data_IF_951854955596
#
_entry.id   IF_951854955596
#
_cell.length_a   1.000
_cell.length_b   1.000
_cell.length_c   1.000
_cell.angle_alpha   90.00
_cell.angle_beta   90.00
_cell.angle_gamma   90.00
#
_symmetry.space_group_name_H-M   'P 1'
#
loop_
_entity.id
_entity.type
_entity.pdbx_description
1 polymer ?
#
# COMPACT_ATOMS: atom_id res chain seq x y z
N UNK A 1 85.44 -19.51 -27.54
CA UNK A 1 84.99 -20.59 -26.59
C UNK A 1 85.75 -19.78 -24.80
N UNK A 2 84.52 -20.27 -24.17
CA UNK A 2 84.54 -19.98 -22.77
C UNK A 2 83.98 -18.88 -22.29
N UNK A 3 82.21 -18.52 -21.54
CA UNK A 3 81.25 -19.05 -20.52
C UNK A 3 81.67 -17.42 -19.71
N UNK A 4 80.34 -17.07 -19.50
CA UNK A 4 79.94 -16.43 -18.05
C UNK A 4 78.74 -15.48 -18.68
N UNK A 5 77.16 -15.89 -18.50
CA UNK A 5 76.32 -16.00 -17.28
C UNK A 5 76.29 -15.28 -16.58
N UNK A 6 75.54 -13.67 -17.07
CA UNK A 6 74.67 -12.83 -15.89
C UNK A 6 73.41 -12.32 -16.35
N UNK A 7 72.46 -12.84 -16.35
CA UNK A 7 71.45 -12.57 -15.39
C UNK A 7 71.23 -11.43 -14.65
N UNK A 8 70.84 -10.22 -15.33
CA UNK A 8 70.40 -8.77 -14.60
C UNK A 8 68.37 -9.44 -14.74
N UNK A 9 68.35 -9.52 -13.51
CA UNK A 9 66.97 -9.79 -12.94
C UNK A 9 66.86 -8.40 -12.10
N UNK A 10 66.46 -7.02 -12.40
CA UNK A 10 65.81 -6.11 -11.94
C UNK A 10 64.47 -6.32 -11.68
N UNK A 11 63.77 -7.06 -10.40
CA UNK A 11 62.75 -6.53 -9.58
C UNK A 11 62.03 -5.78 -9.88
N UNK A 12 60.73 -6.53 -10.78
CA UNK A 12 59.66 -4.95 -10.40
C UNK A 12 59.24 -5.15 -9.05
N UNK A 13 59.44 -4.23 -8.68
CA UNK A 13 58.67 -4.04 -6.80
C UNK A 13 56.97 -3.50 -7.57
N UNK A 14 56.20 -4.83 -7.48
CA UNK A 14 55.33 -5.40 -7.40
C UNK A 14 54.73 -5.15 -5.85
N UNK A 15 54.72 -4.03 -4.78
CA UNK A 15 54.05 -3.89 -3.66
C UNK A 15 52.87 -4.18 -4.08
N UNK A 16 52.59 -5.77 -4.01
CA UNK A 16 50.90 -6.05 -3.68
C UNK A 16 50.39 -4.75 -2.49
N UNK A 17 49.97 -4.24 -2.69
CA UNK A 17 49.12 -3.54 -1.68
C UNK A 17 48.17 -4.40 -1.35
N UNK A 18 48.03 -4.84 -0.39
CA UNK A 18 47.30 -5.83 0.17
C UNK A 18 45.73 -4.82 0.87
N UNK A 19 45.13 -5.29 -0.49
CA UNK A 19 43.72 -4.13 -0.31
C UNK A 19 43.65 -4.75 1.17
N UNK A 20 43.51 -3.91 2.18
CA UNK A 20 43.03 -3.71 3.56
C UNK A 20 41.45 -4.27 2.69
N UNK A 21 41.72 -5.21 4.12
CA UNK A 21 39.99 -6.59 4.38
C UNK A 21 38.78 -5.36 3.85
N UNK A 22 38.57 -4.75 2.94
CA UNK A 22 37.83 -4.14 2.65
C UNK A 22 35.85 -4.58 2.95
N UNK A 23 35.52 -3.94 4.02
CA UNK A 23 34.15 -3.91 4.45
C UNK A 23 32.85 -4.03 2.81
N UNK A 24 32.21 -4.91 2.89
CA UNK A 24 31.12 -4.88 1.55
C UNK A 24 29.90 -3.67 2.26
N UNK A 25 30.07 -2.64 1.35
CA UNK A 25 29.09 -1.38 1.77
C UNK A 25 27.72 -1.92 2.63
N UNK A 26 27.37 -3.63 2.02
CA UNK A 26 25.90 -4.02 3.34
C UNK A 26 26.29 -4.38 4.63
N UNK A 27 27.10 -4.14 4.76
CA UNK A 27 28.02 -4.71 6.21
C UNK A 27 27.71 -3.33 7.15
N UNK A 28 28.46 -2.02 6.77
CA UNK A 28 28.29 -0.80 7.65
C UNK A 28 26.51 -0.62 7.30
N UNK A 29 25.76 -1.16 6.06
CA UNK A 29 24.08 -0.59 6.71
C UNK A 29 23.69 -1.42 7.57
N UNK A 30 24.10 -3.20 7.65
CA UNK A 30 23.16 -3.44 8.68
C UNK A 30 23.42 -3.63 10.23
N UNK A 31 25.04 -3.08 10.00
CA UNK A 31 25.66 -2.87 11.80
C UNK A 31 25.26 -1.34 12.31
N UNK A 32 25.39 0.07 11.25
CA UNK A 32 24.57 0.75 11.83
C UNK A 32 23.12 0.98 12.15
N UNK A 33 21.91 -0.07 11.51
CA UNK A 33 20.97 -0.17 11.34
C UNK A 33 20.84 -0.82 13.05
N UNK A 34 21.77 -2.00 13.45
CA UNK A 34 21.57 -2.26 14.50
C UNK A 34 21.79 -1.82 15.35
N UNK A 35 22.45 -0.64 15.52
CA UNK A 35 22.87 0.64 16.42
C UNK A 35 21.84 1.28 16.47
N UNK A 36 21.13 1.69 15.61
CA UNK A 36 19.86 2.62 15.52
C UNK A 36 18.97 1.81 16.14
N UNK A 37 18.74 0.62 16.15
CA UNK A 37 17.89 -0.04 16.82
C UNK A 37 18.13 -0.15 18.55
N UNK A 38 18.91 -0.22 18.73
CA UNK A 38 19.85 0.17 20.32
C UNK A 38 19.75 1.33 20.27
N UNK A 39 18.88 2.43 20.19
CA UNK A 39 19.16 3.54 20.25
C UNK A 39 20.14 4.47 20.58
N UNK A 40 21.84 3.13 20.04
CA UNK A 40 23.21 4.21 20.06
C UNK A 40 23.58 4.67 18.28
N UNK A 41 22.46 5.67 18.43
CA UNK A 41 22.59 6.84 17.52
C UNK A 41 23.89 7.15 16.87
N UNK A 42 24.81 7.40 18.40
CA UNK A 42 26.34 7.75 17.62
C UNK A 42 27.09 7.00 16.85
N UNK A 43 26.82 5.69 17.63
CA UNK A 43 27.89 4.66 16.78
C UNK A 43 27.16 4.26 15.41
N UNK A 44 26.06 4.53 15.31
CA UNK A 44 25.66 4.58 14.33
C UNK A 44 25.77 5.91 13.24
N UNK A 45 26.20 6.45 13.83
CA UNK A 45 26.69 7.62 13.12
C UNK A 45 28.47 7.58 12.66
N UNK A 46 28.70 7.29 13.88
CA UNK A 46 30.73 6.68 13.93
C UNK A 46 30.56 5.14 12.41
N UNK A 47 29.46 4.57 12.66
CA UNK A 47 29.41 3.00 11.19
C UNK A 47 29.23 3.61 9.70
N UNK A 48 28.63 4.51 10.05
CA UNK A 48 28.40 5.42 9.05
C UNK A 48 29.43 6.43 7.78
N UNK A 49 29.60 7.32 9.13
CA UNK A 49 31.25 8.18 8.16
C UNK A 49 32.12 7.12 7.61
N UNK A 50 32.64 6.21 8.58
CA UNK A 50 33.05 4.82 8.06
C UNK A 50 33.11 4.31 6.30
N UNK A 51 32.06 4.13 6.28
CA UNK A 51 31.91 3.61 5.10
C UNK A 51 32.24 4.93 3.92
N UNK A 52 31.65 6.08 4.03
CA UNK A 52 32.23 7.29 3.03
C UNK A 52 33.93 7.33 2.87
N UNK A 53 34.48 7.25 4.36
CA UNK A 53 36.24 7.27 4.09
C UNK A 53 36.50 6.03 3.33
N UNK A 54 35.39 5.18 3.22
CA UNK A 54 36.42 3.56 2.11
C UNK A 54 35.88 3.47 0.81
N UNK A 55 36.92 3.54 -0.05
CA UNK A 55 36.98 3.46 -1.66
C UNK A 55 35.95 3.16 -2.46
N UNK A 56 35.17 2.10 -1.22
CA UNK A 56 34.06 1.37 -2.24
C UNK A 56 32.95 2.02 -1.69
N UNK A 57 32.09 2.88 -1.51
CA UNK A 57 31.02 4.24 -1.26
C UNK A 57 30.98 4.83 -2.81
N UNK A 58 32.12 5.25 -3.35
CA UNK A 58 32.30 6.07 -4.04
C UNK A 58 32.16 5.29 -5.57
N UNK A 59 32.11 4.19 -6.03
CA UNK A 59 32.19 3.01 -6.60
C UNK A 59 30.41 2.66 -6.49
N UNK A 60 30.09 2.67 -5.14
CA UNK A 60 28.61 1.64 -4.57
C UNK A 60 27.69 2.54 -5.75
N UNK A 61 26.60 1.86 -6.33
CA UNK A 61 25.40 1.89 -6.76
C UNK A 61 24.80 3.06 -5.95
N UNK A 62 23.85 3.34 -6.77
CA UNK A 62 23.17 4.95 -6.44
C UNK A 62 22.23 4.73 -5.20
N UNK A 63 21.55 3.60 -5.35
CA UNK A 63 20.56 3.21 -4.25
C UNK A 63 21.28 2.83 -2.87
N UNK A 64 22.40 1.90 -2.86
CA UNK A 64 22.73 1.90 -2.07
C UNK A 64 23.70 3.42 -0.66
N UNK A 65 24.42 4.35 -2.32
CA UNK A 65 24.45 5.76 -1.68
C UNK A 65 23.10 6.18 -0.99
N UNK A 66 22.28 5.65 -1.92
CA UNK A 66 20.97 6.92 -0.92
C UNK A 66 20.70 6.18 0.72
N UNK A 67 20.89 5.04 0.58
CA UNK A 67 20.64 4.32 1.73
C UNK A 67 21.64 4.53 3.14
N UNK A 68 22.73 4.78 2.77
CA UNK A 68 23.76 5.61 3.57
C UNK A 68 23.89 6.56 3.83
N UNK A 69 23.69 7.60 2.82
CA UNK A 69 22.95 8.67 3.14
C UNK A 69 21.92 9.17 4.07
N UNK A 70 21.05 8.54 3.96
CA UNK A 70 20.10 8.26 4.88
C UNK A 70 20.02 8.06 5.94
N UNK A 71 20.49 7.12 6.26
CA UNK A 71 21.17 6.61 7.78
C UNK A 71 21.53 7.50 8.44
N UNK A 72 22.71 7.97 7.57
CA UNK A 72 23.58 8.50 8.06
C UNK A 72 22.99 9.96 8.39
N UNK A 73 22.26 11.05 7.78
CA UNK A 73 21.73 11.97 7.75
C UNK A 73 20.63 12.01 9.36
N UNK A 74 20.12 10.83 9.49
CA UNK A 74 19.33 10.70 10.57
C UNK A 74 20.05 10.49 11.93
N UNK A 75 20.69 9.50 11.91
CA UNK A 75 22.12 9.66 12.90
C UNK A 75 22.85 11.41 13.39
N UNK A 76 22.96 11.68 12.26
CA UNK A 76 23.58 13.09 12.63
C UNK A 76 22.16 14.33 12.96
N UNK A 77 21.23 13.96 13.02
CA UNK A 77 20.30 14.68 13.48
C UNK A 77 19.81 14.64 14.75
N UNK A 78 19.59 12.84 14.95
CA UNK A 78 19.30 12.82 16.59
C UNK A 78 21.01 13.24 17.44
N UNK A 79 21.77 12.69 17.00
CA UNK A 79 22.86 13.35 17.31
C UNK A 79 23.32 15.55 16.63
N UNK A 80 22.50 16.18 16.62
CA UNK A 80 21.95 17.45 16.66
C UNK A 80 22.98 18.01 15.99
N UNK A 81 23.38 17.39 14.52
CA UNK A 81 24.56 17.75 14.01
C UNK A 81 23.68 18.37 12.06
N UNK A 82 22.48 19.55 12.89
CA UNK A 82 21.05 19.45 11.91
C UNK A 82 21.22 20.20 10.47
N UNK A 83 22.64 21.06 10.29
CA UNK A 83 22.78 21.25 9.05
C UNK A 83 23.65 20.44 8.41
N UNK A 84 24.25 19.22 9.01
CA UNK A 84 24.77 18.24 7.88
C UNK A 84 23.94 17.23 7.77
N UNK A 85 22.98 16.91 8.77
CA UNK A 85 21.52 16.38 8.58
C UNK A 85 21.15 16.44 6.93
N UNK A 86 20.42 17.57 7.25
CA UNK A 86 19.70 18.09 5.84
C UNK A 86 20.45 17.88 4.94
N UNK A 87 21.60 18.89 5.25
CA UNK A 87 22.78 17.93 3.73
C UNK A 87 23.05 16.46 3.35
N UNK A 88 23.21 15.30 4.04
CA UNK A 88 22.84 14.36 3.91
C UNK A 88 21.50 13.60 3.74
N UNK A 89 20.26 14.06 3.94
CA UNK A 89 19.03 13.58 3.46
C UNK A 89 18.75 13.89 2.61
N UNK A 90 19.06 15.33 2.15
CA UNK A 90 18.39 15.42 0.63
C UNK A 90 19.55 15.03 -0.09
N UNK A 91 21.00 14.82 -0.32
CA UNK A 91 21.47 13.63 -1.08
C UNK A 91 21.18 12.56 -1.49
N UNK A 92 20.45 11.82 -0.33
CA UNK A 92 19.52 10.57 -0.22
C UNK A 92 18.85 10.58 -1.22
N UNK A 93 17.63 11.86 -0.91
CA UNK A 93 16.52 12.07 -1.75
C UNK A 93 16.96 12.43 -3.69
N UNK A 94 18.06 12.57 -3.61
CA UNK A 94 18.17 13.00 -4.75
C UNK A 94 18.46 11.68 -5.52
N UNK A 95 19.27 10.72 -4.79
CA UNK A 95 19.45 9.56 -5.57
C UNK A 95 18.45 8.86 -5.53
N UNK A 96 17.94 8.60 -4.23
CA UNK A 96 16.42 8.02 -4.61
C UNK A 96 15.86 8.04 -5.77
N UNK A 97 15.39 9.67 -5.93
CA UNK A 97 14.94 10.59 -6.77
C UNK A 97 15.62 10.00 -8.69
N UNK A 98 16.46 9.61 -8.56
CA UNK A 98 17.27 9.31 -9.59
C UNK A 98 16.82 7.79 -10.12
N UNK A 99 16.93 7.23 -8.87
CA UNK A 99 16.69 5.16 -9.00
C UNK A 99 15.47 4.91 -9.24
N UNK A 100 14.35 5.58 -9.41
CA UNK A 100 13.08 5.24 -8.49
C UNK A 100 13.17 4.25 -7.60
N UNK A 101 13.70 4.94 -6.30
CA UNK A 101 13.47 4.31 -5.46
C UNK A 101 12.43 5.70 -4.43
N UNK A 102 12.89 4.79 -3.14
CA UNK A 102 11.53 5.42 -2.17
C UNK A 102 12.03 6.89 -1.23
N UNK A 103 12.00 7.58 -2.53
CA UNK A 103 12.75 9.18 -2.02
C UNK A 103 11.26 9.50 -1.35
N UNK A 104 10.29 9.69 -0.71
CA UNK A 104 9.10 10.37 0.07
C UNK A 104 9.97 9.74 1.62
N UNK A 105 10.83 8.55 1.75
CA UNK A 105 11.27 8.21 3.28
C UNK A 105 12.10 9.51 3.43
N UNK A 106 13.07 10.00 2.62
CA UNK A 106 14.67 10.90 3.08
C UNK A 106 13.61 12.42 3.30
N UNK A 107 12.42 12.91 2.45
CA UNK A 107 11.88 13.87 2.57
C UNK A 107 11.10 14.05 4.22
N UNK A 108 10.17 12.77 4.14
CA UNK A 108 9.29 12.59 5.82
C UNK A 108 10.46 13.12 6.51
N UNK A 109 11.92 12.28 6.86
CA UNK A 109 12.71 12.22 7.83
C UNK A 109 13.31 14.27 7.56
N UNK A 110 13.72 14.77 6.49
CA UNK A 110 14.19 16.38 6.43
C UNK A 110 12.80 16.97 7.03
N UNK A 111 11.58 16.79 6.89
CA UNK A 111 10.15 17.42 7.57
C UNK A 111 10.12 17.28 8.75
N UNK A 112 10.66 16.26 9.47
CA UNK A 112 10.47 15.73 11.12
C UNK A 112 11.36 16.42 11.45
N UNK A 113 12.70 16.09 10.81
CA UNK A 113 14.36 17.08 11.60
C UNK A 113 13.82 18.76 11.64
N UNK A 114 13.04 19.05 10.59
CA UNK A 114 12.81 20.75 11.01
C UNK A 114 11.59 21.01 11.58
N UNK A 115 10.46 20.14 12.07
CA UNK A 115 9.66 20.01 12.91
C UNK A 115 9.84 20.32 14.31
N UNK A 116 10.77 19.19 14.35
CA UNK A 116 11.29 18.88 15.69
C UNK A 116 12.47 20.13 16.16
N UNK A 117 12.81 21.11 15.75
CA UNK A 117 13.34 22.27 15.52
C UNK A 117 12.65 23.58 15.43
N UNK A 118 11.72 23.46 15.33
CA UNK A 118 10.17 24.25 15.66
C UNK A 118 10.29 25.39 13.70
N UNK A 119 11.15 24.59 12.77
CA UNK A 119 11.04 24.96 11.68
C UNK A 119 9.86 24.68 10.39
N UNK A 120 8.71 25.32 11.12
CA UNK A 120 7.31 25.01 10.85
C UNK A 120 7.17 25.12 9.46
N UNK A 121 7.47 26.31 8.45
CA UNK A 121 7.50 26.49 7.10
C UNK A 121 8.27 25.24 6.67
N UNK A 122 9.69 25.30 6.86
CA UNK A 122 10.02 24.20 5.97
C UNK A 122 10.05 23.18 6.25
N UNK A 123 9.41 22.42 7.32
CA UNK A 123 8.55 21.04 7.33
C UNK A 123 7.74 20.94 6.49
N UNK A 124 6.90 21.87 6.81
CA UNK A 124 5.40 22.45 5.71
C UNK A 124 5.87 21.98 3.96
N UNK A 125 6.69 22.50 3.90
CA UNK A 125 7.75 22.38 2.31
C UNK A 125 8.10 21.19 1.80
N UNK A 126 8.35 20.32 2.87
CA UNK A 126 8.39 19.35 2.46
C UNK A 126 7.95 18.07 2.42
N UNK A 127 6.64 18.11 3.70
CA UNK A 127 5.72 17.39 3.40
C UNK A 127 4.21 17.93 2.15
N UNK A 128 4.15 19.08 1.94
CA UNK A 128 3.83 19.36 0.46
C UNK A 128 4.35 18.65 -0.35
N UNK A 129 5.68 18.40 -1.01
CA UNK A 129 6.22 17.39 -1.67
C UNK A 129 5.82 15.72 -1.20
N UNK A 130 5.72 15.36 -0.38
CA UNK A 130 5.40 13.78 0.22
C UNK A 130 3.80 13.63 -0.75
N UNK A 131 3.09 14.65 -0.19
CA UNK A 131 1.24 14.66 -0.51
C UNK A 131 1.40 14.98 -1.79
N UNK A 132 1.86 15.61 -2.84
CA UNK A 132 1.51 15.70 -4.36
C UNK A 132 1.76 14.42 -4.50
N UNK A 133 2.99 13.73 -4.35
CA UNK A 133 2.86 12.58 -4.90
C UNK A 133 2.60 11.47 -4.52
N UNK A 134 1.71 11.10 -2.90
CA UNK A 134 0.73 9.77 -2.25
C UNK A 134 -0.43 10.84 -2.69
N UNK A 135 -0.81 11.74 -2.31
CA UNK A 135 -2.34 12.06 -3.08
C UNK A 135 -2.85 11.15 -4.16
N UNK A 136 -2.58 11.27 -5.33
CA UNK A 136 -3.15 10.87 -6.23
C UNK A 136 -3.06 9.39 -6.30
N UNK A 137 -2.23 8.33 -5.58
CA UNK A 137 -1.80 7.23 -5.37
C UNK A 137 -3.29 6.45 -3.97
N UNK A 138 -3.27 7.37 -3.50
CA UNK A 138 -4.03 7.14 -1.71
C UNK A 138 -5.44 7.54 -2.69
N UNK A 139 -6.25 8.48 -3.74
CA UNK A 139 -7.40 8.82 -4.01
C UNK A 139 -7.48 7.84 -5.39
N UNK A 140 -6.79 7.11 -5.97
CA UNK A 140 -6.90 6.18 -6.78
C UNK A 140 -7.49 4.97 -6.16
N UNK A 141 -6.39 4.76 -4.94
CA UNK A 141 -7.13 3.80 -4.77
C UNK A 141 -8.89 3.78 -3.64
N UNK A 142 -8.75 4.95 -3.28
CA UNK A 142 -10.04 5.29 -2.59
C UNK A 142 -11.00 5.01 -3.24
N UNK A 143 -10.82 5.25 -5.10
CA UNK A 143 -11.97 5.13 -5.91
C UNK A 143 -12.02 4.04 -6.50
N UNK A 144 -11.12 3.02 -6.67
CA UNK A 144 -11.03 1.75 -6.61
C UNK A 144 -11.96 0.62 -5.94
N UNK A 145 -11.48 1.65 -4.26
CA UNK A 145 -12.88 0.45 -3.50
C UNK A 145 -13.92 1.17 -3.30
N UNK A 146 -14.19 2.25 -3.24
CA UNK A 146 -15.80 2.52 -3.78
C UNK A 146 -16.41 2.13 -4.88
N UNK A 147 -15.93 1.64 -6.55
CA UNK A 147 -15.75 1.33 -7.48
C UNK A 147 -16.08 -0.52 -7.27
N UNK A 148 -15.24 -0.75 -6.20
CA UNK A 148 -15.84 -2.30 -5.62
C UNK A 148 -16.72 -2.56 -4.80
N UNK A 149 -17.12 -1.92 -4.03
CA UNK A 149 -18.48 -1.49 -3.12
C UNK A 149 -19.70 -1.49 -3.70
N UNK A 150 -19.30 -0.35 -4.63
CA UNK A 150 -20.95 -0.01 -5.35
C UNK A 150 -21.50 -1.12 -6.61
N UNK A 151 -20.24 -1.86 -6.99
CA UNK A 151 -20.60 -3.26 -7.73
C UNK A 151 -21.32 -4.35 -6.87
N UNK A 152 -20.72 -4.30 -5.64
CA UNK A 152 -21.58 -5.20 -4.66
C UNK A 152 -22.52 -4.94 -4.19
N UNK A 153 -23.07 -3.61 -4.07
CA UNK A 153 -24.36 -3.30 -3.94
C UNK A 153 -25.73 -3.05 -4.58
N UNK A 154 -25.26 -2.97 -5.81
CA UNK A 154 -25.81 -3.27 -6.98
C UNK A 154 -25.88 -4.74 -7.24
N UNK A 155 -25.18 -5.86 -7.01
CA UNK A 155 -25.16 -7.15 -6.86
C UNK A 155 -26.75 -7.41 -6.20
N UNK A 156 -26.26 -7.16 -4.75
CA UNK A 156 -27.43 -7.43 -3.81
C UNK A 156 -28.98 -7.01 -3.79
N UNK A 157 -29.10 -5.75 -4.86
CA UNK A 157 -30.12 -5.48 -5.45
C UNK A 157 -30.80 -5.50 -6.21
N UNK A 158 -29.73 -6.43 -7.28
CA UNK A 158 -30.54 -6.63 -8.21
C UNK A 158 -30.80 -8.43 -8.18
N UNK A 159 -29.95 -9.07 -7.10
CA UNK A 159 -30.30 -10.48 -6.61
C UNK A 159 -32.18 -10.44 -5.62
N UNK A 160 -31.93 -9.42 -5.19
CA UNK A 160 -33.15 -8.98 -4.21
C UNK A 160 -34.27 -8.88 -5.13
N UNK A 161 -33.86 -8.23 -6.30
CA UNK A 161 -35.26 -7.91 -7.08
C UNK A 161 -35.28 -9.30 -7.91
N UNK A 162 -34.95 -9.68 -8.37
CA UNK A 162 -34.85 -11.23 -9.19
C UNK A 162 -35.29 -12.21 -8.34
N UNK A 163 -35.18 -12.15 -6.90
CA UNK A 163 -35.90 -13.45 -5.83
C UNK A 163 -37.17 -13.07 -6.01
N UNK A 164 -37.93 -11.75 -5.78
CA UNK A 164 -39.03 -11.05 -5.84
C UNK A 164 -39.48 -11.48 -7.30
N UNK A 165 -39.35 -10.99 -8.10
CA UNK A 165 -39.87 -11.32 -9.60
C UNK A 165 -40.00 -13.01 -9.53
N UNK A 166 -39.46 -13.84 -8.68
CA UNK A 166 -39.25 -15.60 -9.19
C UNK A 166 -40.46 -15.59 -7.81
N UNK A 167 -40.84 -14.81 -6.88
CA UNK A 167 -41.62 -15.18 -6.04
C UNK A 167 -42.88 -14.77 -6.45
N UNK A 168 -43.13 -13.78 -7.07
CA UNK A 168 -43.92 -13.64 -7.36
C UNK A 168 -44.70 -13.84 -8.78
N UNK A 169 -44.28 -13.98 -10.08
CA UNK A 169 -44.31 -15.19 -11.21
C UNK A 169 -44.79 -16.13 -10.27
N UNK A 170 -44.00 -17.29 -9.67
CA UNK A 170 -44.53 -18.48 -9.36
C UNK A 170 -45.80 -18.18 -8.77
N UNK A 171 -46.26 -17.28 -7.89
CA UNK A 171 -47.72 -17.30 -6.99
C UNK A 171 -48.63 -16.85 -8.15
N UNK A 172 -48.60 -16.29 -9.12
CA UNK A 172 -49.58 -15.92 -10.62
C UNK A 172 -49.72 -16.69 -10.93
N UNK A 173 -47.99 -18.25 -11.35
CA UNK A 173 -48.56 -19.11 -12.04
C UNK A 173 -49.35 -20.17 -10.89
N UNK A 174 -48.85 -20.46 -9.79
CA UNK A 174 -49.66 -21.18 -8.86
C UNK A 174 -51.17 -21.00 -8.84
N UNK A 175 -51.84 -19.47 -8.85
CA UNK A 175 -53.06 -19.25 -8.56
C UNK A 175 -53.71 -19.57 -9.87
N UNK A 176 -53.29 -19.54 -10.98
CA UNK A 176 -54.02 -19.81 -12.50
C UNK A 176 -53.69 -20.99 -12.44
N UNK A 177 -53.13 -22.24 -11.97
CA UNK A 177 -53.30 -23.46 -12.27
C UNK A 177 -54.39 -23.98 -11.25
N UNK A 178 -54.27 -23.56 -9.42
CA UNK A 178 -55.44 -23.60 -9.16
C UNK A 178 -57.12 -22.85 -9.44
N UNK A 179 -57.25 -21.80 -10.55
CA UNK A 179 -58.02 -21.55 -11.28
C UNK A 179 -58.50 -22.79 -12.23
N UNK A 180 -57.42 -23.13 -12.94
CA UNK A 180 -57.77 -24.35 -13.67
C UNK A 180 -58.39 -25.59 -13.67
N UNK A 181 -57.69 -25.76 -12.33
CA UNK A 181 -58.54 -27.20 -11.27
C UNK A 181 -59.56 -27.13 -10.68
N UNK A 182 -59.90 -25.34 -9.96
CA UNK A 182 -61.32 -25.40 -9.82
C UNK A 182 -62.21 -25.27 -10.67
N UNK A 183 -61.94 -24.99 -12.00
CA UNK A 183 -63.14 -24.64 -13.27
C UNK A 183 -62.96 -26.52 -13.75
N UNK A 184 -62.20 -27.45 -13.61
CA UNK A 184 -62.09 -28.69 -13.98
C UNK A 184 -63.18 -29.92 -12.50
N UNK A 185 -63.14 -29.57 -11.41
CA UNK A 185 -63.46 -30.24 -10.05
C UNK A 185 -64.77 -29.15 -9.85
N UNK A 186 -65.04 -28.81 -11.32
CA UNK A 186 -67.18 -27.47 -10.73
C UNK A 186 -67.71 -28.43 -11.43
N UNK A 187 -68.67 -27.76 -11.55
CA UNK A 187 -70.26 -27.80 -12.01
C UNK A 187 -69.58 -28.19 -13.31
N UNK A 188 -71.04 -29.05 -14.49
CA UNK A 188 -71.13 -29.15 -15.98
C UNK A 188 -70.91 -27.90 -16.75
N UNK A 189 -71.48 -26.76 -16.28
CA UNK A 189 -71.66 -25.98 -16.82
C UNK A 189 -70.25 -24.74 -16.76
N UNK A 190 -69.74 -25.14 -15.78
CA UNK A 190 -68.46 -24.36 -15.41
C UNK A 190 -67.47 -25.28 -16.21
N UNK A 191 -67.03 -26.55 -16.30
CA UNK A 191 -66.60 -26.96 -17.10
C UNK A 191 -66.38 -26.52 -18.70
N UNK A 192 -68.30 -26.36 -18.96
CA UNK A 192 -68.10 -25.96 -20.15
C UNK A 192 -67.70 -24.80 -20.95
N UNK A 193 -67.38 -23.70 -20.02
CA UNK A 193 -67.15 -22.56 -19.76
C UNK A 193 -65.76 -22.95 -20.14
N UNK A 194 -65.13 -23.51 -19.31
CA UNK A 194 -63.61 -24.31 -18.89
C UNK A 194 -63.07 -24.22 -20.39
N UNK A 195 -63.86 -25.05 -21.17
CA UNK A 195 -63.23 -25.39 -22.68
C UNK A 195 -62.97 -24.64 -23.43
N UNK A 196 -63.20 -23.15 -22.94
CA UNK A 196 -62.96 -21.65 -23.92
C UNK A 196 -61.91 -20.82 -23.07
N UNK A 197 -62.53 -21.27 -21.76
CA UNK A 197 -61.22 -20.26 -20.99
C UNK A 197 -60.21 -20.99 -20.54
N UNK A 198 -59.86 -21.82 -20.39
CA UNK A 198 -58.64 -23.11 -19.94
C UNK A 198 -57.40 -22.68 -20.48
N UNK A 199 -57.48 -22.96 -22.00
CA UNK A 199 -56.34 -22.58 -23.12
C UNK A 199 -55.99 -20.93 -22.66
N UNK A 200 -56.73 -20.39 -22.79
CA UNK A 200 -56.14 -18.56 -22.64
C UNK A 200 -55.51 -18.79 -20.97
N UNK A 201 -56.09 -19.03 -19.99
CA UNK A 201 -55.79 -19.46 -18.44
C UNK A 201 -54.19 -20.49 -18.50
N UNK A 202 -53.91 -21.12 -19.09
CA UNK A 202 -53.10 -21.91 -19.36
C UNK A 202 -52.06 -20.82 -20.26
N UNK A 203 -51.78 -20.34 -20.98
CA UNK A 203 -50.74 -19.58 -21.64
C UNK A 203 -50.35 -18.40 -20.49
N UNK A 204 -51.43 -17.94 -20.36
CA UNK A 204 -51.33 -16.96 -19.33
C UNK A 204 -50.01 -17.69 -17.54
N UNK A 205 -50.46 -18.67 -17.66
CA UNK A 205 -49.32 -19.82 -16.26
C UNK A 205 -48.20 -19.70 -16.87
N UNK A 206 -48.38 -19.99 -18.57
CA UNK A 206 -46.96 -20.70 -19.00
C UNK A 206 -45.81 -19.13 -19.09
N UNK A 207 -46.61 -18.45 -19.38
CA UNK A 207 -45.89 -17.08 -19.36
C UNK A 207 -45.63 -16.52 -18.37
N UNK A 208 -46.65 -16.79 -16.82
CA UNK A 208 -46.07 -16.31 -15.90
C UNK A 208 -44.68 -17.56 -15.09
N UNK A 209 -44.67 -18.71 -15.70
CA UNK A 209 -43.27 -19.92 -15.76
C UNK A 209 -42.06 -19.71 -16.17
N UNK A 210 -42.29 -19.48 -17.66
CA UNK A 210 -41.50 -18.20 -18.56
C UNK A 210 -40.55 -17.68 -18.10
N UNK A 211 -40.87 -16.38 -17.11
CA UNK A 211 -40.93 -15.06 -16.59
C UNK A 211 -39.81 -15.91 -15.51
N UNK A 212 -40.77 -16.57 -14.38
CA UNK A 212 -40.26 -17.22 -13.55
C UNK A 212 -39.04 -17.84 -13.66
N UNK A 213 -38.95 -18.40 -14.69
CA UNK A 213 -37.45 -19.88 -14.91
C UNK A 213 -36.47 -19.00 -15.87
N UNK A 214 -36.79 -17.26 -16.54
CA UNK A 214 -35.69 -16.44 -16.95
C UNK A 214 -35.02 -15.79 -15.68
N UNK A 215 -35.66 -15.51 -14.87
CA UNK A 215 -35.73 -14.59 -13.62
C UNK A 215 -34.50 -15.22 -12.91
N UNK A 216 -34.87 -16.62 -13.03
CA UNK A 216 -34.22 -17.92 -12.19
C UNK A 216 -32.21 -18.30 -12.88
N UNK A 217 -32.26 -18.41 -14.08
CA UNK A 217 -31.61 -18.65 -14.89
C UNK A 217 -30.69 -17.23 -14.56
N UNK A 218 -30.92 -15.93 -15.01
CA UNK A 218 -30.48 -14.83 -14.15
C UNK A 218 -30.18 -14.87 -12.87
N UNK A 219 -30.59 -15.34 -12.15
CA UNK A 219 -29.73 -15.33 -10.82
C UNK A 219 -28.71 -16.79 -10.67
N UNK A 220 -29.27 -17.78 -11.32
CA UNK A 220 -28.33 -18.41 -11.53
C UNK A 220 -26.77 -18.18 -11.92
N UNK A 221 -26.66 -17.06 -13.10
CA UNK A 221 -25.53 -16.83 -13.67
C UNK A 221 -24.83 -15.68 -12.80
N UNK A 222 -25.60 -14.87 -12.32
CA UNK A 222 -24.79 -14.02 -11.03
C UNK A 222 -24.58 -14.75 -10.11
N UNK A 223 -25.30 -15.63 -9.38
CA UNK A 223 -24.58 -16.85 -8.29
C UNK A 223 -23.51 -17.21 -9.11
N UNK A 224 -23.30 -17.33 -10.39
CA UNK A 224 -21.96 -18.57 -10.91
C UNK A 224 -20.84 -17.38 -11.33
N UNK A 225 -21.63 -16.10 -11.38
CA UNK A 225 -20.21 -15.10 -11.90
C UNK A 225 -19.77 -14.55 -10.20
N UNK A 226 -21.42 -14.82 -9.02
CA UNK A 226 -20.37 -14.62 -8.11
C UNK A 226 -18.86 -15.30 -7.21
N UNK A 227 -19.59 -16.62 -7.54
CA UNK A 227 -18.92 -17.61 -7.32
C UNK A 227 -17.82 -17.58 -8.27
N UNK A 228 -17.69 -17.47 -9.19
CA UNK A 228 -16.02 -17.05 -10.00
C UNK A 228 -15.25 -16.21 -9.68
N UNK A 229 -15.87 -15.22 -9.40
CA UNK A 229 -15.40 -13.85 -8.52
C UNK A 229 -14.61 -14.07 -7.49
N UNK A 230 -15.20 -14.75 -6.26
CA UNK A 230 -14.79 -15.33 -5.22
C UNK A 230 -14.01 -16.70 -5.19
N UNK A 231 -14.19 -17.63 -6.44
CA UNK A 231 -13.03 -18.47 -6.82
C UNK A 231 -12.24 -17.78 -7.52
N UNK A 232 -12.30 -16.79 -8.07
CA UNK A 232 -10.86 -16.01 -8.32
C UNK A 232 -10.46 -15.20 -7.48
N UNK A 233 -10.96 -14.74 -6.38
CA UNK A 233 -10.71 -14.07 -5.17
C UNK A 233 -9.76 -15.35 -4.07
N UNK A 234 -10.65 -16.16 -4.09
CA UNK A 234 -9.60 -17.41 -3.31
C UNK A 234 -9.12 -18.41 -3.79
N UNK A 235 -9.11 -18.53 -5.88
CA UNK A 235 -7.73 -18.82 -5.89
C UNK A 235 -6.97 -18.07 -6.68
N UNK A 236 -6.75 -16.99 -6.35
CA UNK A 236 -5.92 -16.06 -5.86
C UNK A 236 -5.03 -16.36 -4.67
N UNK A 237 -5.97 -17.02 -3.96
CA UNK A 237 -5.33 -17.27 -2.42
C UNK A 237 -4.84 -18.78 -2.41
N UNK A 238 -5.13 -19.82 -3.66
CA UNK A 238 -4.76 -20.60 -3.71
C UNK A 238 -3.68 -21.58 -4.86
N UNK A 239 -3.95 -21.02 -5.76
CA UNK A 239 -2.78 -21.37 -7.12
C UNK A 239 -2.26 -19.88 -8.06
N UNK A 240 -1.30 -19.69 -7.19
CA UNK A 240 -0.11 -19.36 -7.42
C UNK A 240 0.97 -19.12 -6.46
N UNK A 241 2.44 -19.97 -6.51
CA UNK A 241 3.74 -19.21 -5.68
C UNK A 241 3.55 -17.82 -6.05
N UNK A 242 2.80 -16.96 -5.39
CA UNK A 242 2.45 -15.87 -5.10
C UNK A 242 2.23 -15.39 -4.04
N UNK A 243 2.18 -16.26 -2.84
CA UNK A 243 1.82 -15.77 -1.32
C UNK A 243 2.81 -14.87 -0.91
N UNK A 244 4.06 -14.92 -1.76
CA UNK A 244 5.05 -14.15 -1.21
C UNK A 244 4.29 -12.28 -1.86
N UNK A 245 4.14 -12.87 -3.55
CA UNK A 245 4.33 -11.19 -3.89
C UNK A 245 2.90 -10.43 -4.07
N UNK A 246 1.50 -11.55 -3.26
CA UNK A 246 0.21 -10.41 -3.21
C UNK A 246 0.06 -10.37 -1.64
N UNK A 247 0.51 -11.16 -0.53
CA UNK A 247 0.92 -10.57 0.59
C UNK A 247 1.72 -9.43 0.83
N UNK A 248 2.95 -9.44 -0.44
CA UNK A 248 3.85 -8.23 0.03
C UNK A 248 3.14 -7.30 -0.56
N UNK A 249 2.20 -7.09 -1.64
CA UNK A 249 1.22 -6.10 -1.90
C UNK A 249 0.21 -5.45 -1.30
N UNK A 250 -0.12 -6.36 -0.74
CA UNK A 250 -1.17 -6.19 0.19
C UNK A 250 -0.64 -5.37 1.65
N UNK A 251 0.43 -6.03 1.77
CA UNK A 251 0.95 -5.49 3.31
C UNK A 251 1.62 -3.77 2.93
N UNK A 252 2.53 -3.77 1.69
CA UNK A 252 2.84 -2.68 0.85
C UNK A 252 2.05 -1.64 0.79
N UNK A 253 1.07 -2.17 0.33
CA UNK A 253 0.04 -1.23 0.40
C UNK A 253 -1.22 -0.40 1.30
N UNK A 254 -1.13 -1.28 2.80
CA UNK A 254 -1.38 -0.71 4.08
C UNK A 254 -0.38 -0.43 4.68
N UNK A 255 0.57 -0.51 4.53
CA UNK A 255 2.09 0.40 4.89
C UNK A 255 2.14 1.49 4.56
N UNK A 256 1.83 1.94 3.06
CA UNK A 256 1.33 3.04 2.24
C UNK A 256 0.65 3.81 2.88
N UNK A 257 -0.50 3.68 3.09
CA UNK A 257 -1.83 3.96 3.73
C UNK A 257 -1.50 4.73 5.31
N UNK A 258 -0.81 3.65 6.10
CA UNK A 258 -0.59 4.24 7.60
C UNK A 258 1.16 4.86 7.31
N UNK A 259 1.79 4.83 6.65
CA UNK A 259 2.87 5.84 6.46
C UNK A 259 2.01 7.40 5.69
N UNK A 260 1.04 7.62 4.59
CA UNK A 260 0.19 8.05 4.90
C UNK A 260 -0.37 9.31 5.65
N UNK A 261 -0.96 8.45 6.31
CA UNK A 261 -1.44 8.78 7.84
C UNK A 261 -0.34 9.55 8.80
N UNK A 262 0.80 8.98 8.43
CA UNK A 262 1.53 9.69 9.41
C UNK A 262 2.28 10.55 8.78
N UNK A 263 2.56 11.41 7.68
CA UNK A 263 2.70 12.28 6.80
C UNK A 263 1.71 13.36 7.17
N UNK A 264 0.57 12.93 6.95
CA UNK A 264 -0.75 13.99 7.47
C UNK A 264 -0.71 14.20 8.88
N UNK A 265 -0.18 13.17 9.65
CA UNK A 265 -0.22 13.88 11.32
C UNK A 265 1.20 15.14 11.30
N UNK A 266 2.16 14.30 10.71
CA UNK A 266 3.41 15.92 10.83
C UNK A 266 3.37 16.72 10.06
N UNK A 267 2.14 16.74 9.08
CA UNK A 267 1.99 17.98 8.20
C UNK A 267 0.55 19.39 9.13
N UNK A 268 -0.61 18.06 9.93
CA UNK A 268 -1.03 18.57 10.82
C UNK A 268 -0.10 19.69 12.25
N UNK A 269 0.78 18.81 11.80
CA UNK A 269 1.39 19.31 13.81
C UNK A 269 2.36 20.70 12.78
N UNK A 270 2.77 20.32 11.74
CA UNK A 270 3.52 21.82 11.00
C UNK A 270 2.87 22.82 10.59
N UNK A 271 1.33 22.84 9.95
CA UNK A 271 0.28 23.67 10.09
C UNK A 271 0.27 24.51 11.04
N UNK A 272 -0.04 23.39 11.90
CA UNK A 272 -0.36 24.35 13.44
C UNK A 272 0.56 25.36 14.33
N UNK A 273 1.63 24.79 13.71
CA UNK A 273 3.32 25.28 14.44
C UNK A 273 3.31 26.56 13.40
N UNK A 274 2.60 26.82 12.34
CA UNK A 274 3.18 27.63 11.38
C UNK A 274 1.70 28.57 11.59
N UNK A 275 1.04 28.43 12.37
CA UNK A 275 -0.62 29.11 12.53
C UNK A 275 -1.65 29.15 11.62
N UNK A 276 -1.41 28.29 11.01
CA UNK A 276 -2.16 27.04 9.63
C UNK A 276 -3.22 26.29 10.34
N UNK A 277 -4.42 27.19 11.31
CA UNK A 277 -4.32 25.78 11.86
C UNK A 277 -6.26 25.76 11.30
N UNK A 278 -6.75 26.19 10.21
CA UNK A 278 -7.92 25.33 9.36
C UNK A 278 -7.39 24.49 8.76
N UNK A 279 -6.22 24.80 7.86
CA UNK A 279 -5.45 23.63 7.41
C UNK A 279 -4.86 22.64 7.95
N UNK A 280 -4.74 22.89 9.09
CA UNK A 280 -4.23 21.70 10.14
C UNK A 280 -5.30 20.77 10.75
N UNK A 281 -6.18 21.32 11.23
CA UNK A 281 -7.59 20.45 11.18
C UNK A 281 -8.08 19.60 10.15
N UNK A 282 -7.75 20.33 8.42
CA UNK A 282 -7.90 19.30 7.74
C UNK A 282 -7.26 18.37 7.64
N UNK A 283 -6.01 18.71 7.58
CA UNK A 283 -4.85 17.31 7.71
C UNK A 283 -5.28 16.23 8.31
N UNK A 284 -5.34 16.88 10.16
CA UNK A 284 -5.83 15.82 10.99
C UNK A 284 -6.74 14.86 10.34
N UNK A 285 -7.89 15.41 10.34
CA UNK A 285 -9.09 14.92 10.03
C UNK A 285 -9.09 13.50 9.01
N UNK A 286 -7.87 14.44 7.31
CA UNK A 286 -7.66 13.50 7.03
C UNK A 286 -6.71 12.02 6.85
N UNK A 287 -5.55 12.29 8.25
CA UNK A 287 -5.43 11.16 8.52
C UNK A 287 -6.36 10.31 9.61
N UNK A 288 -7.30 10.58 10.40
CA UNK A 288 -8.28 10.11 10.84
C UNK A 288 -8.55 8.83 10.18
N UNK A 289 -9.43 9.71 8.69
CA UNK A 289 -10.34 9.30 7.75
C UNK A 289 -8.98 7.96 7.19
N UNK A 290 -7.93 8.11 7.32
CA UNK A 290 -6.76 7.32 6.19
C UNK A 290 -6.99 5.97 7.29
N UNK A 291 -6.46 6.32 9.16
CA UNK A 291 -6.69 5.24 9.65
C UNK A 291 -7.58 4.46 9.89
N UNK A 292 -8.90 5.13 9.75
CA UNK A 292 -10.21 4.30 9.57
C UNK A 292 -10.78 3.50 8.80
N UNK A 293 -9.63 3.01 7.60
CA UNK A 293 -9.50 2.27 6.99
C UNK A 293 -8.36 1.22 6.85
N UNK A 294 -7.59 0.89 7.82
CA UNK A 294 -6.62 0.60 8.20
C UNK A 294 -7.06 -1.26 9.42
N UNK A 295 -6.46 -1.91 9.20
CA UNK A 295 -6.78 -2.99 10.17
C UNK A 295 -6.24 -2.39 11.01
N UNK A 296 -6.33 -2.64 12.45
CA UNK A 296 -5.76 -2.63 13.31
C UNK A 296 -4.69 -2.89 13.89
N UNK A 297 -4.23 -3.25 13.27
CA UNK A 297 -2.72 -4.69 14.01
C UNK A 297 -1.39 -3.93 13.34
N UNK A 298 -1.31 -2.97 12.33
CA UNK A 298 -0.64 -2.49 11.70
C UNK A 298 -0.15 -1.27 12.01
N UNK A 299 0.18 -0.47 12.85
CA UNK A 299 0.91 0.82 12.86
C UNK A 299 1.65 1.25 14.63
N UNK A 300 3.04 0.94 14.18
CA UNK A 300 3.77 1.54 14.95
C UNK A 300 5.38 2.23 13.97
N UNK A 301 5.16 2.87 13.19
CA UNK A 301 6.55 3.65 12.66
C UNK A 301 7.12 4.43 13.55
N UNK A 302 7.71 4.41 14.33
CA UNK A 302 8.88 4.99 15.67
C UNK A 302 9.56 6.01 14.59
N UNK A 303 8.79 7.20 14.76
CA UNK A 303 9.14 8.59 14.15
C UNK A 303 11.26 8.53 15.30
N UNK A 304 12.13 9.18 14.32
CA UNK A 304 13.37 9.32 14.62
C UNK A 304 13.76 10.33 15.76
N UNK A 305 14.03 10.29 17.03
CA UNK A 305 14.38 11.00 17.99
C UNK A 305 15.24 12.28 17.80
N UNK A 306 14.91 12.78 16.94
CA UNK A 306 15.56 14.27 16.49
C UNK A 306 15.75 15.33 17.41
N UNK A 307 17.16 15.36 17.97
CA UNK A 307 17.64 15.90 19.09
C UNK A 307 17.39 15.76 20.28
N UNK A 308 17.24 14.54 20.32
CA UNK A 308 17.05 13.77 22.05
C UNK A 308 18.46 13.69 22.48
N UNK A 309 19.55 13.28 21.42
CA UNK A 309 20.56 13.14 22.24
C UNK A 309 22.46 14.39 22.35
N UNK A 310 21.65 16.10 21.85
CA UNK A 310 22.46 17.12 22.02
C UNK A 310 23.28 16.83 23.00
N UNK A 311 22.83 16.78 24.55
CA UNK A 311 23.56 16.59 25.38
C UNK A 311 25.02 16.02 26.03
N UNK A 312 24.86 14.81 25.17
CA UNK A 312 26.14 14.05 24.84
C UNK A 312 27.39 14.45 24.26
N UNK A 313 27.26 15.45 23.53
CA UNK A 313 28.13 15.83 22.96
C UNK A 313 29.18 17.47 23.59
N UNK A 314 29.04 17.70 25.10
CA UNK A 314 29.44 18.23 25.89
C UNK A 314 30.64 17.73 26.29
N UNK A 315 31.07 16.39 26.13
CA UNK A 315 32.16 15.77 27.43
C UNK A 315 33.21 15.43 26.11
#
# INVERSE_FOLDING_TARGET
MKRLISSLIILLNLAGYASANEKPVGEYMRNAAAAQDRGDWDEARRIYVRAFAEANLAQADSRFKAVIHYGYGRSLGVTCFFEEAERQLNLANDFDKHTGGVFYLSLTELARLNLDQRKFAEAVSYLERILAELDPIITARKRKLAQAMARQVDFENTSLRLLDTIVKEGKKRDSKLEEIQRINEGSFLEQVVGMFTIPGIAVEAQVAAERQQNAADTLAKINQQLQESAKTSAGVQERITESTILSMSSAIETDVSAFYANVLDDYALSLSGAGRMQDAEAAAKRAAETRATIPKEQSISDRTPYGKHCAKQRL
#
